data_IF_365864314561
#
_entry.id   IF_365864314561
#
_cell.length_a   1.000
_cell.length_b   1.000
_cell.length_c   1.000
_cell.angle_alpha   90.00
_cell.angle_beta   90.00
_cell.angle_gamma   90.00
#
_symmetry.space_group_name_H-M   'P 1'
#
loop_
_entity.id
_entity.type
_entity.pdbx_description
1 polymer ?
#
# COMPACT_ATOMS: atom_id res chain seq x y z
N UNK A 1 30.41 6.28 -25.90
CA UNK A 1 29.14 6.88 -24.83
C UNK A 1 28.03 6.07 -24.91
N UNK A 2 27.03 6.45 -26.03
CA UNK A 2 25.74 5.31 -25.94
C UNK A 2 25.55 4.46 -25.01
N UNK A 3 26.53 3.61 -25.26
CA UNK A 3 26.27 2.03 -24.50
C UNK A 3 26.89 1.96 -22.60
N UNK A 4 27.86 3.39 -22.70
CA UNK A 4 28.02 3.76 -20.97
C UNK A 4 27.17 4.11 -20.31
N UNK A 5 26.36 5.12 -21.09
CA UNK A 5 25.39 5.83 -20.14
C UNK A 5 23.72 4.88 -20.30
N UNK A 6 23.72 4.19 -21.49
CA UNK A 6 22.56 2.84 -21.24
C UNK A 6 23.27 1.90 -19.90
N UNK A 7 24.57 1.64 -19.74
CA UNK A 7 25.08 0.81 -18.71
C UNK A 7 24.55 1.28 -17.48
N UNK A 8 24.98 2.59 -17.32
CA UNK A 8 24.95 3.09 -16.40
C UNK A 8 23.15 3.39 -15.62
N UNK A 9 22.44 4.01 -16.47
CA UNK A 9 21.57 3.65 -16.29
C UNK A 9 20.58 2.10 -16.06
N UNK A 10 20.78 1.14 -16.53
CA UNK A 10 20.55 0.06 -16.20
C UNK A 10 20.74 -0.21 -14.75
N UNK A 11 22.21 -0.21 -14.47
CA UNK A 11 22.67 -0.21 -12.76
C UNK A 11 22.37 0.71 -11.55
N UNK A 12 21.21 1.72 -12.12
CA UNK A 12 21.07 2.92 -11.59
C UNK A 12 19.43 2.33 -10.94
N UNK A 13 18.69 1.72 -12.54
CA UNK A 13 17.49 0.87 -12.66
C UNK A 13 17.47 -0.35 -10.98
N UNK A 14 18.53 -1.23 -12.00
CA UNK A 14 18.67 -2.12 -10.90
C UNK A 14 18.94 -1.91 -9.21
N UNK A 15 19.47 -0.73 -8.55
CA UNK A 15 19.96 -0.44 -7.39
C UNK A 15 18.28 0.22 -6.95
N UNK A 16 18.09 1.52 -7.69
CA UNK A 16 16.59 1.28 -7.28
C UNK A 16 15.81 0.29 -6.53
N UNK A 17 15.17 -0.66 -7.71
CA UNK A 17 14.90 -2.15 -7.38
C UNK A 17 14.99 -2.97 -6.19
N UNK A 18 16.54 -2.58 -6.53
CA UNK A 18 17.06 -3.71 -4.99
C UNK A 18 16.72 -2.82 -3.53
N UNK A 19 17.00 -1.78 -4.02
CA UNK A 19 16.23 -0.68 -2.15
C UNK A 19 14.93 -0.75 -1.82
N UNK A 20 14.20 -0.81 -3.21
CA UNK A 20 12.89 -0.73 -2.63
C UNK A 20 12.48 -2.10 -1.68
N UNK A 21 13.38 -3.27 -3.07
CA UNK A 21 12.86 -4.65 -2.23
C UNK A 21 13.43 -4.84 -0.70
N UNK A 22 14.21 -3.82 -0.54
CA UNK A 22 15.18 -4.36 0.99
C UNK A 22 14.31 -3.33 1.93
N UNK A 23 13.86 -2.29 2.07
CA UNK A 23 12.86 -1.47 2.28
C UNK A 23 11.34 -1.89 2.93
N UNK A 24 10.79 -2.86 2.00
CA UNK A 24 9.79 -3.66 1.93
C UNK A 24 9.62 -4.62 2.80
N UNK A 25 10.93 -5.35 2.77
CA UNK A 25 11.39 -6.51 3.90
C UNK A 25 12.27 -6.18 5.11
N UNK A 26 12.45 -5.03 5.38
CA UNK A 26 12.84 -4.67 6.56
C UNK A 26 11.41 -4.00 7.25
N UNK A 27 10.20 -3.24 6.73
CA UNK A 27 9.05 -3.12 7.18
C UNK A 27 8.36 -4.65 7.59
N UNK A 28 8.30 -5.14 6.39
CA UNK A 28 7.57 -6.50 6.71
C UNK A 28 8.36 -7.20 8.31
N UNK A 29 9.50 -7.66 8.28
CA UNK A 29 10.47 -8.18 9.29
C UNK A 29 9.77 -7.01 10.81
N UNK A 30 9.79 -6.04 10.99
CA UNK A 30 9.82 -5.20 11.61
C UNK A 30 7.62 -5.18 12.01
N UNK A 31 6.99 -5.13 11.10
CA UNK A 31 5.71 -5.29 11.78
C UNK A 31 5.39 -6.87 12.15
N UNK A 32 6.03 -8.18 11.62
CA UNK A 32 5.84 -9.13 12.39
C UNK A 32 6.27 -9.39 13.69
N UNK A 33 7.07 -8.37 14.65
CA UNK A 33 7.44 -7.91 15.86
C UNK A 33 6.30 -7.16 16.42
N UNK A 34 6.02 -6.19 15.99
CA UNK A 34 5.02 -5.34 16.13
C UNK A 34 3.65 -5.92 16.82
N UNK A 35 3.20 -6.43 17.74
CA UNK A 35 2.28 -7.23 17.56
C UNK A 35 0.79 -6.12 17.65
N UNK A 36 -0.09 -6.62 16.99
CA UNK A 36 -1.57 -5.96 16.83
C UNK A 36 -2.48 -6.42 17.96
N UNK A 37 -2.99 -6.25 18.58
CA UNK A 37 -4.48 -6.21 19.83
C UNK A 37 -5.43 -6.10 19.27
N UNK A 38 -6.85 -6.19 20.38
CA UNK A 38 -7.97 -6.16 20.18
C UNK A 38 -8.44 -4.88 19.94
N UNK A 39 -8.14 -3.91 20.64
CA UNK A 39 -8.00 -2.67 20.72
C UNK A 39 -7.38 -1.48 19.66
N UNK A 40 -6.50 -2.37 19.02
CA UNK A 40 -5.81 -1.59 18.05
C UNK A 40 -6.64 -1.10 16.74
N UNK A 41 -6.25 0.07 16.21
CA UNK A 41 -6.76 0.80 15.16
C UNK A 41 -5.89 0.76 13.94
N UNK A 42 -5.97 -0.02 12.65
CA UNK A 42 -4.76 -0.48 12.25
C UNK A 42 -5.16 0.69 10.61
N UNK A 43 -4.22 1.43 9.93
CA UNK A 43 -3.86 2.24 9.14
C UNK A 43 -3.07 1.06 8.06
N UNK A 44 -3.60 0.21 7.03
CA UNK A 44 -3.46 -0.12 6.47
C UNK A 44 -2.84 -0.21 4.57
N UNK A 45 -1.46 -0.01 4.43
CA UNK A 45 -2.20 0.48 2.77
C UNK A 45 -0.09 0.66 2.18
N UNK A 46 -0.22 1.60 1.37
CA UNK A 46 0.87 1.88 0.69
C UNK A 46 1.73 2.80 1.56
N UNK A 47 2.60 3.73 0.52
CA UNK A 47 3.24 4.80 0.81
C UNK A 47 2.92 5.99 1.28
N UNK A 48 1.18 6.27 1.16
CA UNK A 48 0.57 7.48 1.59
C UNK A 48 0.24 6.99 2.73
N UNK A 49 -0.49 6.07 3.61
CA UNK A 49 -0.10 5.08 4.63
C UNK A 49 0.86 5.15 5.32
N UNK A 50 2.35 4.80 4.71
CA UNK A 50 3.46 4.70 5.46
C UNK A 50 3.91 6.14 6.14
N UNK A 51 4.01 6.85 5.21
CA UNK A 51 3.96 8.64 5.39
C UNK A 51 3.04 9.32 6.28
N UNK A 52 2.28 8.46 7.29
CA UNK A 52 1.50 9.20 7.84
C UNK A 52 1.70 9.02 9.40
N UNK A 53 1.84 9.97 10.76
CA UNK A 53 2.14 9.73 11.91
C UNK A 53 0.55 9.78 12.56
N UNK A 54 -0.02 9.10 12.48
CA UNK A 54 -1.46 9.01 12.91
C UNK A 54 -1.89 8.68 13.87
N UNK A 55 -0.52 8.05 14.90
CA UNK A 55 -0.68 7.78 16.45
C UNK A 55 -0.54 9.47 16.78
N UNK A 56 0.53 10.04 16.37
CA UNK A 56 0.17 11.45 16.66
C UNK A 56 -0.67 12.37 15.96
N UNK A 57 -1.21 11.98 15.03
CA UNK A 57 -2.24 12.65 14.27
C UNK A 57 -3.71 12.88 15.23
N UNK A 58 -4.06 11.60 15.57
CA UNK A 58 -5.19 11.19 16.46
C UNK A 58 -4.91 11.17 18.07
N UNK A 59 -3.98 11.46 18.73
CA UNK A 59 -3.34 11.20 19.81
C UNK A 59 -3.82 10.26 20.75
N UNK A 60 -3.62 8.91 19.72
CA UNK A 60 -3.90 7.90 20.46
C UNK A 60 -2.75 6.24 19.61
N UNK A 61 -2.29 6.11 21.14
CA UNK A 61 -1.41 4.69 20.90
C UNK A 61 -1.82 3.80 20.61
N UNK A 62 -3.09 3.56 20.38
CA UNK A 62 -3.97 2.45 19.75
C UNK A 62 -3.90 2.71 18.35
N UNK A 63 -3.30 3.41 17.59
CA UNK A 63 -3.61 3.66 16.06
C UNK A 63 -2.08 3.08 15.69
N UNK A 64 -2.25 2.38 14.80
CA UNK A 64 -1.20 1.17 14.35
C UNK A 64 -1.22 1.90 12.73
N UNK A 65 0.28 2.32 12.17
CA UNK A 65 0.78 2.22 10.92
C UNK A 65 1.19 1.05 10.61
N UNK A 66 0.12 0.28 9.23
CA UNK A 66 0.95 -0.75 8.76
C UNK A 66 0.90 -0.50 6.77
N UNK A 67 1.40 0.94 6.89
CA UNK A 67 2.23 1.14 5.47
C UNK A 67 2.72 0.36 5.22
N UNK A 68 3.37 0.35 3.76
CA UNK A 68 4.89 0.04 3.00
C UNK A 68 4.68 0.97 1.71
N UNK A 69 6.13 1.36 1.84
CA UNK A 69 6.12 2.43 0.34
C UNK A 69 6.06 1.30 -0.94
N UNK A 70 5.14 1.77 -2.00
CA UNK A 70 5.39 1.24 -3.13
C UNK A 70 4.87 -0.50 -2.91
N UNK A 71 3.89 -0.43 -1.98
CA UNK A 71 2.81 -1.49 -1.67
C UNK A 71 1.82 -1.78 -2.59
N UNK A 72 1.35 -3.27 -3.32
CA UNK A 72 -0.05 -3.34 -4.46
C UNK A 72 -0.72 -4.50 -3.54
N UNK A 73 -2.24 -4.52 -3.81
CA UNK A 73 -2.72 -4.98 -3.55
C UNK A 73 -2.74 -6.27 -3.10
N UNK A 74 -1.57 -7.63 -4.21
CA UNK A 74 -1.60 -8.53 -4.01
C UNK A 74 -0.38 -8.82 -2.75
N UNK A 75 0.48 -7.88 -2.82
CA UNK A 75 1.40 -7.62 -2.06
C UNK A 75 1.29 -7.54 -0.37
N UNK A 76 -0.01 -7.17 -0.31
CA UNK A 76 -0.54 -6.78 0.87
C UNK A 76 -1.32 -8.18 1.59
N UNK A 77 -2.04 -9.11 0.46
CA UNK A 77 -2.26 -10.58 0.67
C UNK A 77 -1.37 -10.89 1.42
N UNK A 78 0.07 -11.06 1.26
CA UNK A 78 1.20 -11.64 1.83
C UNK A 78 2.17 -11.17 3.82
N UNK A 79 1.36 -10.16 3.91
CA UNK A 79 1.46 -9.97 4.91
C UNK A 79 0.49 -9.31 6.11
N UNK A 80 -0.88 -9.99 6.15
CA UNK A 80 -1.75 -10.16 6.64
C UNK A 80 -2.02 -10.84 8.32
N UNK A 81 -1.30 -12.23 7.80
CA UNK A 81 -1.56 -12.73 9.03
C UNK A 81 -0.76 -12.08 10.36
N UNK A 82 0.26 -11.06 10.76
CA UNK A 82 0.81 -10.63 11.92
C UNK A 82 -0.90 -9.21 12.35
N UNK A 83 -1.58 -9.04 11.39
CA UNK A 83 -2.79 -7.87 11.66
C UNK A 83 -3.93 -8.75 11.89
N UNK A 84 -4.17 -10.05 10.90
CA UNK A 84 -5.51 -10.42 11.31
C UNK A 84 -5.32 -11.18 12.67
N UNK A 85 -4.40 -11.66 13.02
CA UNK A 85 -4.23 -13.07 14.49
C UNK A 85 -4.36 -11.82 15.32
N UNK A 86 -4.08 -10.18 14.97
CA UNK A 86 -4.27 -9.37 16.51
C UNK A 86 -5.75 -9.50 16.58
N UNK A 87 -6.85 -9.57 15.98
CA UNK A 87 -7.73 -8.87 15.92
C UNK A 87 -8.50 -7.68 16.06
N UNK A 88 -7.66 -6.97 15.23
CA UNK A 88 -8.27 -4.82 15.28
C UNK A 88 -9.46 -4.91 15.58
N UNK A 89 -9.67 -3.63 16.54
CA UNK A 89 -11.06 -3.38 16.89
C UNK A 89 -11.61 -2.40 15.25
N UNK A 90 -10.58 -2.40 14.34
CA UNK A 90 -10.86 -1.06 13.13
C UNK A 90 -9.45 -1.33 12.54
N UNK A 91 -9.90 -1.61 10.73
CA UNK A 91 -9.19 -1.38 9.68
C UNK A 91 -9.23 -0.05 8.99
N UNK A 92 -8.64 0.47 8.43
CA UNK A 92 -8.68 1.51 7.74
C UNK A 92 -7.66 1.39 6.51
N UNK A 93 -8.41 0.96 5.05
CA UNK A 93 -7.62 0.17 3.81
C UNK A 93 -7.71 1.58 3.06
N UNK A 94 -6.32 1.50 2.65
CA UNK A 94 -6.18 2.69 1.14
C UNK A 94 -5.19 1.67 0.34
N UNK A 95 -5.37 1.30 -0.86
CA UNK A 95 -4.03 0.24 -1.75
C UNK A 95 -5.33 0.82 -2.89
N UNK A 96 -4.21 0.22 -4.13
CA UNK A 96 -4.40 -0.11 -5.39
C UNK A 96 -3.47 1.47 -6.31
N UNK A 97 -3.46 2.08 -5.58
CA UNK A 97 -2.68 3.59 -6.60
C UNK A 97 -1.40 3.15 -7.70
N UNK A 98 -0.75 1.77 -6.74
CA UNK A 98 0.66 1.52 -7.13
C UNK A 98 0.40 0.17 -8.26
N UNK A 99 -1.02 -0.30 -8.00
CA UNK A 99 -0.80 -1.17 -9.05
C UNK A 99 -1.60 -0.68 -10.66
N UNK A 100 -2.56 0.46 -10.61
CA UNK A 100 -2.53 0.81 -11.64
C UNK A 100 -1.98 2.08 -12.17
N UNK A 101 -0.93 2.27 -11.52
CA UNK A 101 0.53 3.00 -11.94
C UNK A 101 1.33 2.20 -12.55
N UNK A 102 1.60 0.14 -12.43
CA UNK A 102 2.83 -0.22 -13.11
C UNK A 102 1.45 -1.06 -14.55
N UNK A 103 0.03 -0.97 -14.57
CA UNK A 103 -0.67 -1.53 -15.70
C UNK A 103 -1.46 -2.43 -14.63
N UNK A 104 -1.51 -2.65 -13.49
CA UNK A 104 -2.34 -3.78 -13.34
C UNK A 104 -3.51 -3.81 -13.17
N UNK A 105 -4.75 -4.41 -13.60
CA UNK A 105 -6.24 -4.34 -14.48
C UNK A 105 -7.17 -3.89 -12.92
N UNK A 106 -7.76 -2.99 -12.98
CA UNK A 106 -8.61 -2.55 -12.02
C UNK A 106 -9.31 -3.63 -11.40
N UNK A 107 -10.02 -4.68 -12.14
CA UNK A 107 -10.37 -5.82 -12.14
C UNK A 107 -9.94 -6.41 -11.02
N UNK A 108 -8.61 -6.29 -11.18
CA UNK A 108 -7.74 -7.66 -10.14
C UNK A 108 -7.71 -6.65 -8.90
N UNK A 109 -7.14 -5.53 -8.98
CA UNK A 109 -7.12 -5.07 -7.50
C UNK A 109 -8.14 -4.91 -6.68
N UNK A 110 -9.63 -4.90 -7.19
CA UNK A 110 -10.84 -5.28 -6.82
C UNK A 110 -10.94 -6.78 -5.90
N UNK A 111 -10.61 -7.50 -6.92
CA UNK A 111 -10.09 -9.03 -6.75
C UNK A 111 -9.28 -8.88 -4.87
N UNK A 112 -8.23 -8.52 -5.01
CA UNK A 112 -7.51 -8.66 -4.20
C UNK A 112 -8.05 -7.98 -2.99
N UNK A 113 -8.89 -7.04 -3.58
CA UNK A 113 -8.97 -6.29 -1.66
C UNK A 113 -10.49 -6.95 -1.51
N UNK A 114 -11.39 -8.06 -2.44
CA UNK A 114 -12.39 -8.81 -1.97
C UNK A 114 -11.71 -9.83 -1.36
N UNK A 115 -10.80 -10.78 -1.71
CA UNK A 115 -9.95 -11.61 -0.96
C UNK A 115 -9.35 -11.40 0.32
N UNK A 116 -9.19 -10.17 0.94
CA UNK A 116 -8.73 -9.45 1.95
C UNK A 116 -9.63 -8.62 2.91
N UNK A 117 -10.78 -8.88 2.23
CA UNK A 117 -12.42 -8.73 3.33
C UNK A 117 -12.80 -10.35 3.74
N UNK A 118 -12.75 -10.85 2.34
CA UNK A 118 -13.11 -12.42 3.09
C UNK A 118 -12.40 -13.20 3.93
N UNK A 119 -10.68 -12.95 3.80
CA UNK A 119 -10.04 -13.29 4.53
C UNK A 119 -10.15 -12.84 6.58
N UNK A 120 -10.69 -11.17 6.54
CA UNK A 120 -11.08 -10.74 7.73
C UNK A 120 -12.43 -11.11 7.74
N UNK A 121 -13.22 -11.56 7.19
CA UNK A 121 -14.51 -11.91 7.38
C UNK A 121 -14.60 -13.62 8.07
N UNK A 122 -13.76 -14.67 7.97
CA UNK A 122 -13.30 -15.72 8.38
C UNK A 122 -12.82 -15.58 9.48
N UNK A 123 -11.34 -15.01 9.42
CA UNK A 123 -10.59 -15.53 10.79
C UNK A 123 -10.25 -14.20 11.67
N UNK A 124 -11.20 -13.01 11.33
CA UNK A 124 -11.53 -11.79 12.38
C UNK A 124 -12.83 -10.91 12.16
N UNK A 125 -13.46 -11.56 12.37
CA UNK A 125 -15.29 -10.86 11.87
C UNK A 125 -15.44 -9.91 12.77
N UNK A 126 -14.71 -9.54 13.46
CA UNK A 126 -15.27 -8.45 14.97
C UNK A 126 -14.76 -7.07 14.67
N UNK A 127 -13.51 -7.69 13.38
CA UNK A 127 -12.87 -6.06 13.11
C UNK A 127 -14.04 -5.26 11.93
N UNK A 128 -14.06 -4.28 12.19
CA UNK A 128 -14.66 -3.42 11.50
C UNK A 128 -13.37 -2.71 10.54
N UNK A 129 -14.30 -2.83 9.27
CA UNK A 129 -13.31 -2.51 8.04
C UNK A 129 -13.87 -1.54 7.50
N UNK A 130 -13.03 -0.23 7.11
CA UNK A 130 -13.24 0.68 6.33
C UNK A 130 -12.64 0.78 5.08
N UNK A 131 -12.74 0.45 3.95
CA UNK A 131 -12.13 0.47 2.68
C UNK A 131 -12.24 1.91 2.45
N UNK A 132 -11.24 2.35 1.99
CA UNK A 132 -10.55 4.24 1.81
C UNK A 132 -10.99 3.98 -0.14
N UNK A 133 -12.09 4.90 -0.62
CA UNK A 133 -11.41 5.11 -1.91
C UNK A 133 -10.04 5.52 -2.34
N UNK A 134 -9.66 5.30 -3.50
CA UNK A 134 -8.55 5.54 -3.79
C UNK A 134 -7.83 7.01 -4.52
N UNK A 135 -7.19 7.94 -3.83
CA UNK A 135 -7.19 9.33 -4.08
C UNK A 135 -7.00 9.32 -5.41
N UNK A 136 -7.32 10.37 -6.18
CA UNK A 136 -7.75 10.84 -6.97
C UNK A 136 -6.49 11.87 -7.47
N UNK A 137 -5.44 11.57 -8.82
CA UNK A 137 -4.25 12.01 -9.14
C UNK A 137 -4.70 12.69 -9.93
N UNK A 138 -3.68 14.17 -10.07
CA UNK A 138 -4.39 15.20 -10.77
C UNK A 138 -3.62 15.04 -12.07
N UNK A 139 -4.16 14.55 -13.24
CA UNK A 139 -4.09 14.35 -14.45
C UNK A 139 -3.51 15.18 -15.22
N UNK A 140 -4.07 16.43 -15.04
CA UNK A 140 -3.80 17.74 -15.60
C UNK A 140 -2.17 18.10 -15.40
N UNK A 141 -1.90 18.50 -16.40
CA UNK A 141 -0.27 18.90 -17.02
C UNK A 141 -0.19 20.37 -16.08
N UNK A 142 0.84 20.06 -14.93
CA UNK A 142 1.17 21.22 -14.06
C UNK A 142 2.43 21.64 -14.92
N UNK A 143 3.30 22.49 -15.06
CA UNK A 143 4.65 22.30 -15.90
C UNK A 143 5.78 21.27 -15.26
N UNK A 144 4.99 20.64 -14.01
CA UNK A 144 6.15 19.71 -14.01
C UNK A 144 5.86 18.09 -15.01
N UNK A 145 6.46 17.71 -15.86
CA UNK A 145 6.17 16.62 -16.77
C UNK A 145 5.84 15.52 -15.87
N UNK A 146 4.45 15.00 -15.66
CA UNK A 146 4.21 14.04 -14.91
C UNK A 146 4.98 12.87 -15.43
N UNK A 147 5.29 12.18 -14.01
CA UNK A 147 5.36 10.78 -14.14
C UNK A 147 5.23 9.98 -14.80
N UNK A 148 4.85 8.81 -15.80
CA UNK A 148 4.40 8.74 -16.78
C UNK A 148 3.59 7.29 -16.08
N UNK A 149 3.49 7.63 -14.23
CA UNK A 149 2.46 6.27 -13.91
C UNK A 149 1.42 7.33 -13.74
N UNK A 150 1.40 8.28 -13.58
CA UNK A 150 0.09 8.94 -12.91
C UNK A 150 -0.54 9.41 -14.19
N UNK A 151 -0.98 8.36 -15.18
CA UNK A 151 -1.31 9.10 -16.46
C UNK A 151 -2.94 8.07 -16.27
N UNK A 152 -3.13 7.56 -15.16
CA UNK A 152 -4.63 6.51 -15.80
C UNK A 152 -5.89 7.35 -14.53
N UNK A 153 -5.93 8.49 -14.40
CA UNK A 153 -6.54 8.93 -13.54
C UNK A 153 -8.01 8.57 -13.65
N UNK A 154 -8.11 8.53 -14.91
CA UNK A 154 -9.71 7.44 -15.17
C UNK A 154 -9.81 6.34 -14.93
N UNK A 155 -9.13 5.42 -14.30
CA UNK A 155 -9.09 3.76 -14.11
C UNK A 155 -9.17 4.15 -12.64
N UNK A 156 -8.15 5.02 -12.10
CA UNK A 156 -9.07 5.64 -10.60
C UNK A 156 -10.39 5.80 -9.92
N UNK A 157 -10.84 6.27 -10.96
CA UNK A 157 -12.50 6.38 -10.65
C UNK A 157 -13.16 4.60 -11.05
N UNK A 158 -12.92 4.17 -12.20
CA UNK A 158 -13.85 3.16 -12.36
C UNK A 158 -13.19 1.96 -11.40
N UNK A 159 -12.12 1.99 -10.47
CA UNK A 159 -11.70 0.94 -9.64
C UNK A 159 -12.76 1.42 -8.19
N UNK A 160 -12.89 2.84 -7.99
CA UNK A 160 -13.62 3.11 -6.96
C UNK A 160 -15.25 2.82 -6.47
#
# INVERSE_FOLDING_TARGET
MKKIVLLAAALLLAAASFAQSEYNYQKRSLFEQLPIRGNDIVFLGNSITDGGEWAELFNNRHVKNRGISADRSGWLLDRLDPIINGHPKKLFLMIGTNDLAVGIAPEEVAANVEKLLDRFAEESPWTKIYVQSILPVNGVDTKAKPKNHWKKGAEIIETN
#
